data_IF_765959356852
#
_entry.id   IF_765959356852
#
_cell.length_a   1.000
_cell.length_b   1.000
_cell.length_c   1.000
_cell.angle_alpha   90.00
_cell.angle_beta   90.00
_cell.angle_gamma   90.00
#
_symmetry.space_group_name_H-M   'P 1'
#
loop_
_entity.id
_entity.type
_entity.pdbx_description
1 polymer ?
#
# COMPACT_ATOMS: atom_id res chain seq x y z
N UNK A 1 27.25 -8.56 10.56
CA UNK A 1 25.98 -8.70 9.05
C UNK A 1 25.66 -7.64 8.56
N UNK A 2 26.23 -7.29 7.07
CA UNK A 2 25.78 -6.07 6.93
C UNK A 2 24.07 -6.20 6.44
N UNK A 3 23.18 -5.67 6.94
CA UNK A 3 22.16 -5.65 6.28
C UNK A 3 21.62 -5.04 4.14
N UNK A 4 21.69 -5.59 3.99
CA UNK A 4 21.56 -5.33 2.69
C UNK A 4 20.45 -3.95 2.58
N UNK A 5 20.52 -3.08 2.19
CA UNK A 5 19.48 -2.33 2.00
C UNK A 5 17.96 -2.31 1.58
N UNK A 6 17.37 -3.12 2.82
CA UNK A 6 15.92 -3.59 2.55
C UNK A 6 15.22 -2.76 1.48
N UNK A 7 14.93 -3.75 0.31
CA UNK A 7 14.45 -3.59 -0.92
C UNK A 7 12.71 -2.71 -0.41
N UNK A 8 12.40 -1.45 -0.36
CA UNK A 8 10.94 -1.37 -0.20
C UNK A 8 10.06 -1.58 -0.95
N UNK A 9 8.80 -2.31 -0.42
CA UNK A 9 8.12 -2.60 -1.26
C UNK A 9 6.44 -1.99 -1.04
N UNK A 10 5.62 -1.87 -1.69
CA UNK A 10 4.05 -1.58 -1.61
C UNK A 10 3.24 -2.50 -2.41
N UNK A 11 2.19 -2.82 -1.71
CA UNK A 11 0.99 -3.54 -2.02
C UNK A 11 0.05 -2.52 -2.76
N UNK A 12 -0.63 -2.64 -3.66
CA UNK A 12 -2.44 -2.38 -4.48
C UNK A 12 -3.11 -3.48 -4.34
N UNK A 13 -4.66 -3.24 -4.35
CA UNK A 13 -5.45 -4.90 -4.24
C UNK A 13 -6.50 -4.75 -5.15
N UNK A 14 -6.67 -5.57 -5.75
CA UNK A 14 -7.39 -5.53 -6.79
C UNK A 14 -9.19 -6.16 -6.35
N UNK A 15 -10.05 -5.92 -5.84
CA UNK A 15 -11.08 -6.78 -5.93
C UNK A 15 -11.64 -7.07 -7.26
N UNK A 16 -11.94 -8.73 -7.36
CA UNK A 16 -12.40 -9.39 -8.27
C UNK A 16 -14.25 -8.77 -8.30
N UNK A 17 -14.94 -8.77 -7.31
CA UNK A 17 -16.30 -8.64 -6.88
C UNK A 17 -16.92 -7.15 -7.22
N UNK A 18 -15.57 -6.34 -7.04
CA UNK A 18 -16.05 -5.26 -7.34
C UNK A 18 -15.39 -4.13 -9.28
N UNK A 19 -16.30 -3.72 -9.34
CA UNK A 19 -15.90 -2.98 -10.35
C UNK A 19 -14.74 -2.06 -10.47
N UNK A 20 -13.52 -2.47 -11.26
CA UNK A 20 -12.16 -1.05 -11.39
C UNK A 20 -12.41 -0.56 -12.82
N UNK A 21 -12.34 0.75 -12.98
CA UNK A 21 -12.11 1.71 -13.35
C UNK A 21 -11.67 1.68 -14.47
N UNK A 22 -11.18 2.18 -15.54
CA UNK A 22 -10.40 2.60 -16.93
C UNK A 22 -9.52 3.24 -15.78
N UNK A 23 -9.43 4.63 -14.87
CA UNK A 23 -8.78 5.25 -14.31
C UNK A 23 -7.38 3.95 -13.43
N UNK A 24 -8.51 3.47 -12.86
CA UNK A 24 -7.73 2.18 -11.92
C UNK A 24 -6.72 1.68 -12.89
N UNK A 25 -7.41 1.01 -13.82
CA UNK A 25 -6.55 0.07 -14.61
C UNK A 25 -5.50 0.80 -15.55
N UNK A 26 -5.38 2.09 -15.28
CA UNK A 26 -4.63 3.03 -16.43
C UNK A 26 -3.40 3.34 -15.18
N UNK A 27 -3.89 3.42 -13.75
CA UNK A 27 -2.66 3.36 -12.61
C UNK A 27 -1.71 2.10 -12.53
N UNK A 28 -2.23 1.07 -12.73
CA UNK A 28 -1.85 -0.15 -12.30
C UNK A 28 -0.69 -0.68 -13.74
N UNK A 29 -1.49 -0.28 -14.95
CA UNK A 29 -0.20 -0.07 -16.38
C UNK A 29 0.88 1.01 -16.31
N UNK A 30 0.31 1.81 -15.46
CA UNK A 30 1.65 2.91 -15.54
C UNK A 30 2.75 2.31 -14.18
N UNK A 31 2.21 1.77 -13.66
CA UNK A 31 3.12 0.69 -12.07
C UNK A 31 4.20 -0.23 -12.76
N UNK A 32 3.51 -0.54 -13.88
CA UNK A 32 4.12 -1.62 -14.14
C UNK A 32 5.68 -2.19 -14.35
N UNK A 33 6.24 -1.21 -14.42
CA UNK A 33 7.63 -1.20 -14.47
C UNK A 33 8.42 -1.22 -13.30
N UNK A 34 7.26 -1.25 -11.73
CA UNK A 34 7.27 -1.33 -11.03
C UNK A 34 7.45 -2.51 -10.40
N UNK A 35 6.98 -3.47 -10.98
CA UNK A 35 6.28 -4.53 -10.47
C UNK A 35 6.78 -5.47 -10.28
N UNK A 36 6.68 -6.81 -8.84
CA UNK A 36 7.26 -7.58 -8.24
C UNK A 36 6.46 -8.88 -8.89
N UNK A 37 5.28 -8.82 -8.39
CA UNK A 37 4.77 -9.86 -8.28
C UNK A 37 3.07 -9.84 -8.15
N UNK A 38 2.48 -10.71 -8.83
CA UNK A 38 0.79 -10.42 -9.07
C UNK A 38 0.31 -11.88 -7.89
N UNK A 39 -0.40 -11.88 -6.88
CA UNK A 39 -0.52 -13.48 -6.20
C UNK A 39 -2.39 -13.30 -5.88
N UNK A 40 -3.55 -14.25 -6.26
CA UNK A 40 -4.37 -14.24 -5.36
C UNK A 40 -4.45 -14.67 -3.91
N UNK A 41 -4.83 -13.70 -3.47
CA UNK A 41 -5.24 -14.13 -2.03
C UNK A 41 -6.35 -13.22 -1.04
N UNK A 42 -7.03 -14.30 0.11
CA UNK A 42 -7.92 -13.83 0.44
C UNK A 42 -7.13 -12.43 1.70
N UNK A 43 -5.98 -12.41 2.07
CA UNK A 43 -5.28 -11.94 3.19
C UNK A 43 -4.47 -11.50 2.65
N UNK A 44 -4.27 -9.72 2.95
CA UNK A 44 -3.46 -8.45 3.16
C UNK A 44 -3.55 -7.65 3.81
N UNK A 45 -2.24 -6.58 4.23
CA UNK A 45 -2.31 -5.93 5.27
C UNK A 45 -3.78 -4.99 5.70
N UNK A 46 -4.03 -5.32 6.97
CA UNK A 46 -4.95 -4.64 7.78
C UNK A 46 -6.56 -5.20 6.98
N UNK A 47 -6.49 -6.85 6.73
CA UNK A 47 -7.80 -7.04 6.06
C UNK A 47 -7.77 -8.52 5.87
N UNK A 48 -8.50 -9.29 6.09
CA UNK A 48 -8.96 -10.29 5.75
C UNK A 48 -10.52 -10.70 5.12
N UNK A 49 -10.75 -10.94 3.49
CA UNK A 49 -11.27 -11.26 2.70
C UNK A 49 -12.11 -12.42 3.63
N UNK A 50 -13.60 -12.27 3.68
CA UNK A 50 -15.01 -13.09 3.57
C UNK A 50 -15.28 -13.41 3.01
N UNK A 51 -14.98 -15.25 2.81
CA UNK A 51 -15.82 -15.34 1.12
C UNK A 51 -15.55 -15.12 -0.02
N UNK A 52 -16.21 -15.89 -0.93
CA UNK A 52 -15.87 -15.37 -2.15
C UNK A 52 -14.86 -15.59 -3.05
N UNK A 53 -14.21 -15.07 -4.10
CA UNK A 53 -13.46 -15.39 -4.50
C UNK A 53 -12.12 -14.55 -3.63
N UNK A 54 -10.62 -15.02 -4.30
CA UNK A 54 -9.52 -14.38 -3.75
C UNK A 54 -9.63 -12.76 -4.33
N UNK A 55 -9.09 -12.13 -3.91
CA UNK A 55 -8.96 -10.67 -4.62
C UNK A 55 -7.55 -11.09 -4.94
N UNK A 56 -6.97 -10.11 -6.00
CA UNK A 56 -5.69 -10.10 -6.48
C UNK A 56 -4.72 -8.80 -5.92
N UNK A 57 -3.81 -9.17 -5.38
CA UNK A 57 -2.68 -8.31 -4.40
C UNK A 57 -1.23 -8.50 -5.33
N UNK A 58 -1.21 -7.20 -5.83
CA UNK A 58 0.33 -6.45 -6.81
C UNK A 58 0.90 -6.09 -5.93
N UNK A 59 2.07 -6.40 -5.82
CA UNK A 59 3.44 -5.90 -5.24
C UNK A 59 4.32 -5.38 -6.02
N UNK A 60 4.56 -4.13 -5.42
CA UNK A 60 5.61 -3.18 -6.31
C UNK A 60 7.20 -2.82 -5.74
N UNK A 61 7.86 -2.31 -6.33
CA UNK A 61 8.99 -1.87 -5.95
C UNK A 61 9.00 -0.30 -5.58
N UNK A 62 9.52 0.02 -4.18
CA UNK A 62 9.40 1.74 -3.83
C UNK A 62 10.66 2.20 -4.38
N UNK A 63 10.85 1.92 -6.50
CA UNK A 63 11.55 2.68 -6.61
C UNK A 63 11.01 4.46 -7.12
N UNK A 64 12.04 5.07 -7.84
CA UNK A 64 12.02 6.63 -8.42
C UNK A 64 10.42 6.27 -9.05
N UNK A 65 10.57 5.69 -9.77
CA UNK A 65 9.08 5.63 -11.23
C UNK A 65 7.86 5.59 -10.09
N UNK A 66 7.67 4.17 -9.25
CA UNK A 66 6.48 3.97 -8.25
C UNK A 66 5.94 5.39 -7.52
N UNK A 67 7.53 6.11 -6.90
CA UNK A 67 6.97 7.18 -6.12
C UNK A 67 6.79 8.19 -6.89
N UNK A 68 7.07 8.63 -8.21
CA UNK A 68 6.36 9.57 -9.28
C UNK A 68 4.92 9.16 -9.20
N UNK A 69 4.61 8.28 -10.00
CA UNK A 69 3.09 7.97 -10.24
C UNK A 69 2.62 8.25 -9.01
N UNK A 70 2.63 7.18 -7.80
CA UNK A 70 1.87 7.47 -6.73
C UNK A 70 1.54 8.41 -6.03
N UNK A 71 2.46 9.86 -5.86
CA UNK A 71 2.60 10.93 -6.26
C UNK A 71 1.64 11.82 -7.12
N UNK A 72 1.81 11.36 -7.91
CA UNK A 72 0.46 12.76 -9.49
C UNK A 72 -0.63 11.63 -8.94
N UNK A 73 -1.23 10.46 -8.65
CA UNK A 73 -2.29 9.69 -8.73
C UNK A 73 -3.33 10.36 -7.88
N UNK A 74 -2.71 9.91 -6.76
CA UNK A 74 -3.20 10.99 -5.13
C UNK A 74 -2.63 11.23 -4.35
N UNK A 75 -2.91 12.20 -3.31
CA UNK A 75 -2.75 13.05 -2.48
C UNK A 75 -3.50 12.37 -1.03
N UNK A 76 -3.84 11.45 -0.79
CA UNK A 76 -4.39 10.48 0.07
C UNK A 76 -4.23 9.15 0.17
N UNK A 77 -4.10 8.74 1.55
CA UNK A 77 -3.80 7.53 2.06
C UNK A 77 -5.80 6.78 1.88
N UNK A 78 -6.20 7.81 1.93
CA UNK A 78 -7.72 7.04 1.76
C UNK A 78 -8.36 7.03 0.93
N UNK A 79 -8.01 7.61 -0.06
CA UNK A 79 -8.75 7.64 -1.69
C UNK A 79 -8.14 6.39 -2.43
N UNK A 80 -7.42 5.19 -2.08
CA UNK A 80 -7.05 3.88 -2.65
C UNK A 80 -7.99 3.22 -2.34
N UNK A 81 -9.28 3.50 -3.10
CA UNK A 81 -10.54 2.94 -3.20
C UNK A 81 -11.21 2.55 -4.36
N UNK A 82 -11.92 1.20 -4.54
CA UNK A 82 -12.34 0.45 -5.88
C UNK A 82 -13.95 1.61 -5.79
N UNK A 83 -14.21 1.96 -6.80
CA UNK A 83 -13.49 1.88 -8.15
C UNK A 83 -12.66 3.19 -8.76
N UNK A 84 -12.35 3.70 -8.33
CA UNK A 84 -11.32 5.18 -8.66
C UNK A 84 -9.75 4.70 -8.85
N UNK A 85 -9.64 4.20 -7.73
CA UNK A 85 -7.99 3.41 -7.57
C UNK A 85 -8.36 2.00 -6.89
N UNK A 86 -6.81 1.72 -7.07
CA UNK A 86 -6.88 0.03 -6.59
C UNK A 86 -6.88 0.29 -5.01
N UNK A 87 -7.22 -1.25 -4.16
CA UNK A 87 -7.85 -0.54 -2.64
C UNK A 87 -6.16 -0.44 -2.26
N UNK A 88 -6.17 -0.34 -0.93
CA UNK A 88 -5.60 -0.63 0.47
C UNK A 88 -3.93 -0.17 0.02
N UNK A 89 -3.37 0.53 -0.47
CA UNK A 89 -2.07 1.05 -0.53
C UNK A 89 -0.99 0.88 0.44
N UNK A 90 -0.31 0.22 0.57
CA UNK A 90 0.09 -0.13 2.47
C UNK A 90 1.57 -0.90 1.53
N UNK A 91 3.00 -0.38 2.86
CA UNK A 91 3.88 -0.32 2.41
C UNK A 91 4.62 -1.70 3.35
N UNK A 92 5.58 -1.93 2.71
CA UNK A 92 6.52 -3.17 3.48
C UNK A 92 7.88 -2.85 3.38
N UNK A 93 9.12 -3.09 4.28
CA UNK A 93 10.28 -3.43 4.54
C UNK A 93 10.44 -4.57 4.17
N UNK A 94 11.33 -5.57 3.20
CA UNK A 94 11.40 -6.59 3.08
C UNK A 94 10.44 -7.40 3.43
N UNK A 95 10.17 -8.30 4.08
CA UNK A 95 8.95 -8.97 4.77
C UNK A 95 8.42 -8.47 6.33
N UNK A 96 8.49 -7.54 6.26
CA UNK A 96 7.71 -7.09 7.54
C UNK A 96 7.36 -5.59 7.06
N UNK A 97 5.98 -5.33 7.45
CA UNK A 97 4.52 -4.67 7.46
C UNK A 97 5.62 -3.19 8.01
N UNK A 98 5.19 -2.10 7.51
CA UNK A 98 5.75 -0.75 7.46
C UNK A 98 4.59 -0.15 7.48
N UNK A 99 3.85 0.21 6.53
CA UNK A 99 2.43 1.15 6.52
C UNK A 99 1.63 0.24 6.04
N UNK A 100 0.59 -0.47 7.10
CA UNK A 100 -0.94 -0.28 7.08
C UNK A 100 -1.92 0.41 6.71
N UNK A 101 -2.62 0.63 5.68
CA UNK A 101 -3.73 1.52 5.22
C UNK A 101 -4.85 0.17 4.64
N UNK A 102 -6.27 0.32 5.51
CA UNK A 102 -7.43 -0.01 4.70
C UNK A 102 -8.29 1.11 4.44
N UNK A 103 -8.23 1.33 3.57
CA UNK A 103 -8.31 2.87 2.85
C UNK A 103 -9.68 2.71 3.33
N UNK A 104 -10.55 1.90 2.77
CA UNK A 104 -12.45 2.02 2.76
C UNK A 104 -12.94 2.03 4.35
N UNK A 105 -11.44 1.53 4.94
CA UNK A 105 -12.25 1.94 6.79
C UNK A 105 -11.85 3.33 7.00
N UNK A 106 -11.08 3.48 6.47
CA UNK A 106 -10.41 5.32 6.80
C UNK A 106 -9.30 4.59 8.07
N UNK A 107 -8.66 3.82 7.73
CA UNK A 107 -7.64 3.34 8.90
C UNK A 107 -6.18 3.15 8.28
N UNK A 108 -5.35 4.08 9.21
CA UNK A 108 -3.77 3.38 8.57
C UNK A 108 -2.70 3.82 9.91
N UNK A 109 -1.87 3.05 10.18
CA UNK A 109 -1.00 3.11 11.19
C UNK A 109 0.41 2.58 10.60
N UNK A 110 1.57 2.89 11.45
CA UNK A 110 2.66 2.78 11.16
C UNK A 110 3.21 1.76 12.08
N UNK A 111 3.92 0.53 11.44
CA UNK A 111 4.30 -0.87 12.65
C UNK A 111 6.16 -0.50 12.09
N UNK A 112 6.56 -0.58 13.51
CA UNK A 112 7.91 0.33 13.58
C UNK A 112 8.14 0.22 15.11
N UNK A 113 9.57 -0.73 15.36
CA UNK A 113 10.26 -0.39 16.81
C UNK A 113 11.41 0.69 16.63
N UNK A 114 11.57 0.77 15.63
CA UNK A 114 12.84 1.75 15.72
C UNK A 114 12.67 2.97 15.70
N UNK A 115 13.46 3.79 17.07
CA UNK A 115 12.89 5.36 18.07
C UNK A 115 13.47 6.27 16.70
N UNK A 116 14.46 6.28 15.39
CA UNK A 116 14.51 7.04 15.01
C UNK A 116 13.59 7.60 13.66
N UNK A 117 13.06 6.12 13.16
CA UNK A 117 11.84 5.70 12.22
C UNK A 117 10.37 6.91 12.97
N UNK A 118 10.50 6.19 13.95
CA UNK A 118 9.58 7.03 14.77
C UNK A 118 9.28 8.25 15.35
N UNK A 119 10.58 9.37 15.06
CA UNK A 119 11.21 10.59 15.44
C UNK A 119 10.88 11.01 13.73
N UNK A 120 11.46 10.33 13.03
CA UNK A 120 10.74 10.72 11.13
C UNK A 120 9.30 11.21 10.63
N UNK A 121 8.33 9.59 11.55
CA UNK A 121 7.40 9.44 10.99
C UNK A 121 6.37 11.03 11.77
N UNK A 122 6.82 10.88 13.22
CA UNK A 122 6.02 12.44 14.30
C UNK A 122 6.57 13.70 13.67
N UNK A 123 7.86 13.30 12.97
CA UNK A 123 8.11 15.03 11.58
C UNK A 123 7.10 15.07 10.68
N UNK A 124 6.65 14.55 10.54
CA UNK A 124 5.25 14.53 9.46
C UNK A 124 4.22 15.21 9.32
N UNK A 125 4.32 16.94 8.96
CA UNK A 125 3.39 17.61 8.85
C UNK A 125 1.62 17.15 9.06
N UNK A 126 0.97 17.70 9.87
CA UNK A 126 -0.45 16.92 10.55
C UNK A 126 -0.31 15.67 10.80
N UNK A 127 0.13 15.11 11.06
CA UNK A 127 0.18 13.94 11.42
C UNK A 127 -0.44 13.77 12.81
N UNK A 128 -1.32 12.83 13.46
CA UNK A 128 -2.29 12.92 14.69
C UNK A 128 -1.93 11.70 14.93
N UNK A 129 -1.56 11.83 16.57
CA UNK A 129 -1.50 10.21 17.37
C UNK A 129 -1.99 10.04 18.20
N UNK A 130 -2.90 8.73 17.61
CA UNK A 130 -4.09 8.30 18.54
C UNK A 130 -3.64 7.49 19.78
N UNK A 131 -3.07 7.28 20.72
CA UNK A 131 -2.80 6.41 21.77
C UNK A 131 -4.09 5.74 22.29
N UNK A 132 -4.03 4.50 22.23
CA UNK A 132 -5.20 3.21 23.02
C UNK A 132 -4.81 3.51 24.19
#
# INVERSE_FOLDING_TARGET
MSDKPGMGQFILVVRKDLFLSFQAKLVLSRLSDSLIAIREQFEWPGTILGGGEPAIVCYFKTDNHAKKILKEVSNSLYSWVQPDLPEDLSFMKGNNLWLVNTSHESESYFVTEEKEELEEILGIRNIKIKQK
#
